data_IF_480824640553
#
_entry.id   IF_480824640553
#
_cell.length_a   1.000
_cell.length_b   1.000
_cell.length_c   1.000
_cell.angle_alpha   90.00
_cell.angle_beta   90.00
_cell.angle_gamma   90.00
#
_symmetry.space_group_name_H-M   'P 1'
#
loop_
_entity.id
_entity.type
_entity.pdbx_description
1 polymer ?
#
# COMPACT_ATOMS: atom_id res chain seq x y z
N UNK A 1 0.65 -11.86 -58.95
CA UNK A 1 -1.06 -10.80 -58.70
C UNK A 1 -1.25 -10.53 -57.40
N UNK A 2 -1.42 -9.12 -57.35
CA UNK A 2 -1.41 -9.21 -56.06
C UNK A 2 -2.72 -8.65 -55.22
N UNK A 3 -2.54 -9.25 -53.83
CA UNK A 3 -3.96 -9.41 -52.94
C UNK A 3 -3.75 -8.15 -52.12
N UNK A 4 -4.56 -6.50 -52.86
CA UNK A 4 -4.70 -5.85 -51.57
C UNK A 4 -5.55 -6.11 -50.66
N UNK A 5 -4.92 -5.63 -49.31
CA UNK A 5 -6.05 -5.08 -47.88
C UNK A 5 -6.46 -3.74 -48.25
N UNK A 6 -7.87 -4.15 -47.78
CA UNK A 6 -8.66 -2.44 -48.11
C UNK A 6 -8.39 -1.89 -46.69
N UNK A 7 -7.87 -0.50 -46.57
CA UNK A 7 -7.62 -0.12 -45.57
C UNK A 7 -8.92 0.78 -45.41
N UNK A 8 -10.19 0.34 -44.69
CA UNK A 8 -11.01 1.54 -44.12
C UNK A 8 -10.52 2.32 -43.83
N UNK A 9 -10.97 3.57 -44.41
CA UNK A 9 -10.56 4.98 -43.59
C UNK A 9 -11.72 5.26 -42.76
N UNK A 10 -11.77 5.19 -41.62
CA UNK A 10 -13.17 5.46 -40.20
C UNK A 10 -13.67 6.94 -40.87
N UNK A 11 -14.56 6.70 -41.40
CA UNK A 11 -15.26 8.34 -41.60
C UNK A 11 -15.65 9.05 -39.89
N UNK A 12 -15.03 10.04 -40.22
CA UNK A 12 -14.74 11.63 -39.52
C UNK A 12 -15.99 11.38 -38.59
N UNK A 13 -16.44 10.84 -37.38
CA UNK A 13 -17.09 10.75 -36.64
C UNK A 13 -18.00 12.34 -36.13
N UNK A 14 -19.17 12.14 -36.40
CA UNK A 14 -19.95 13.42 -36.58
C UNK A 14 -19.61 13.91 -35.72
N UNK A 15 -19.41 15.33 -35.20
CA UNK A 15 -18.99 16.34 -34.29
C UNK A 15 -20.32 16.42 -33.00
N UNK A 16 -20.69 15.58 -31.80
CA UNK A 16 -21.23 15.50 -31.10
C UNK A 16 -22.47 16.86 -30.88
N UNK A 17 -23.78 16.92 -30.94
CA UNK A 17 -24.67 18.48 -30.79
C UNK A 17 -24.29 18.92 -29.00
N UNK A 18 -24.73 19.87 -29.14
CA UNK A 18 -24.39 20.51 -27.98
C UNK A 18 -25.26 19.94 -26.87
N UNK A 19 -26.50 18.88 -27.03
CA UNK A 19 -27.76 18.58 -25.98
C UNK A 19 -26.28 16.99 -26.10
N UNK A 20 -25.99 16.51 -26.62
CA UNK A 20 -25.41 15.04 -26.92
C UNK A 20 -24.27 15.36 -26.04
N UNK A 21 -23.78 16.49 -26.31
CA UNK A 21 -22.65 16.90 -25.14
C UNK A 21 -22.60 16.95 -23.80
N UNK A 22 -23.51 17.47 -23.77
CA UNK A 22 -24.41 17.70 -21.94
C UNK A 22 -24.29 16.45 -21.20
N UNK A 23 -25.26 15.61 -22.35
CA UNK A 23 -25.98 14.30 -21.58
C UNK A 23 -24.77 13.67 -21.51
N UNK A 24 -23.69 13.08 -22.13
CA UNK A 24 -22.34 12.47 -22.02
C UNK A 24 -21.44 12.88 -20.90
N UNK A 25 -21.72 14.27 -20.97
CA UNK A 25 -20.90 14.59 -19.84
C UNK A 25 -21.47 14.20 -18.20
N UNK A 26 -22.82 14.93 -18.21
CA UNK A 26 -23.71 14.39 -17.02
C UNK A 26 -23.46 12.49 -16.58
N UNK A 27 -23.40 11.51 -18.02
CA UNK A 27 -23.00 10.25 -17.74
C UNK A 27 -22.15 9.67 -17.45
N UNK A 28 -20.55 10.63 -17.82
CA UNK A 28 -19.25 10.43 -16.95
C UNK A 28 -19.20 10.73 -15.81
N UNK A 29 -19.98 12.13 -15.30
CA UNK A 29 -19.65 12.43 -13.71
C UNK A 29 -20.80 11.37 -13.13
N UNK A 30 -22.11 11.15 -13.35
CA UNK A 30 -22.43 9.79 -12.78
C UNK A 30 -21.62 8.57 -12.58
N UNK A 31 -20.78 7.81 -13.58
CA UNK A 31 -20.10 6.85 -13.81
C UNK A 31 -19.14 6.93 -12.79
N UNK A 32 -18.40 8.31 -12.54
CA UNK A 32 -16.88 8.91 -11.91
C UNK A 32 -17.54 8.88 -10.12
N UNK A 33 -18.57 8.88 -9.59
CA UNK A 33 -19.58 9.16 -8.68
C UNK A 33 -19.89 7.62 -8.19
N UNK A 34 -19.87 6.66 -9.15
CA UNK A 34 -20.12 5.32 -8.59
C UNK A 34 -18.82 4.44 -8.56
N UNK A 35 -17.78 4.98 -9.35
CA UNK A 35 -16.64 4.43 -9.03
C UNK A 35 -15.58 4.89 -7.85
N UNK A 36 -16.41 6.20 -7.61
CA UNK A 36 -15.66 6.51 -5.97
C UNK A 36 -16.23 5.91 -4.90
N UNK A 37 -17.78 5.60 -4.80
CA UNK A 37 -18.72 4.92 -4.20
C UNK A 37 -17.96 3.42 -3.85
N UNK A 38 -17.76 3.28 -5.19
CA UNK A 38 -17.04 1.18 -5.04
C UNK A 38 -15.86 1.45 -4.40
N UNK A 39 -14.93 2.20 -4.74
CA UNK A 39 -13.61 2.77 -3.66
C UNK A 39 -13.37 2.70 -2.63
N UNK A 40 -14.71 3.32 -2.13
CA UNK A 40 -15.09 3.84 -0.28
C UNK A 40 -15.53 2.44 -0.18
N UNK A 41 -16.76 1.71 -0.46
CA UNK A 41 -16.84 0.28 -0.40
C UNK A 41 -16.00 -0.60 0.21
N UNK A 42 -15.14 -0.44 -1.07
CA UNK A 42 -13.84 -1.67 -0.72
C UNK A 42 -13.20 -1.19 0.13
N UNK A 43 -12.51 0.20 0.26
CA UNK A 43 -11.79 0.44 1.45
C UNK A 43 -12.30 0.32 3.13
N UNK A 44 -13.48 0.07 2.96
CA UNK A 44 -14.13 0.07 4.25
C UNK A 44 -14.33 -1.07 4.68
N UNK A 45 -14.49 -2.00 3.74
CA UNK A 45 -14.87 -3.55 3.98
C UNK A 45 -13.34 -3.97 3.89
N UNK A 46 -12.07 -3.54 3.49
CA UNK A 46 -10.72 -4.40 4.06
C UNK A 46 -10.31 -3.63 5.11
N UNK A 47 -10.63 -2.28 5.87
CA UNK A 47 -10.53 -1.79 7.14
C UNK A 47 -11.03 -2.60 8.05
N UNK A 48 -12.70 -3.30 7.93
CA UNK A 48 -13.23 -3.80 8.52
C UNK A 48 -12.54 -5.33 8.82
N UNK A 49 -11.74 -5.99 7.72
CA UNK A 49 -11.68 -7.14 7.54
C UNK A 49 -9.91 -7.04 8.39
N UNK A 50 -9.33 -6.03 8.56
CA UNK A 50 -7.96 -5.91 9.28
C UNK A 50 -8.38 -5.71 10.83
N UNK A 51 -9.25 -5.06 10.89
CA UNK A 51 -10.03 -5.20 12.60
C UNK A 51 -10.14 -6.76 13.08
N UNK A 52 -10.99 -7.36 12.13
CA UNK A 52 -11.29 -9.24 12.77
C UNK A 52 -9.98 -9.73 12.45
N UNK A 53 -8.91 -9.19 11.87
CA UNK A 53 -7.74 -10.10 11.48
C UNK A 53 -7.03 -9.59 12.94
N UNK A 54 -6.77 -8.34 13.27
CA UNK A 54 -6.20 -7.88 15.08
C UNK A 54 -7.12 -8.84 15.83
N UNK A 55 -8.12 -8.86 16.12
CA UNK A 55 -8.98 -8.91 17.28
C UNK A 55 -8.89 -10.52 17.33
N UNK A 56 -8.58 -10.97 16.26
CA UNK A 56 -8.34 -12.47 16.03
C UNK A 56 -6.64 -13.03 16.68
N UNK A 57 -5.56 -12.21 16.32
CA UNK A 57 -4.66 -12.13 16.88
C UNK A 57 -4.49 -12.01 18.36
N UNK A 58 -5.04 -11.26 18.99
CA UNK A 58 -5.51 -10.04 20.44
C UNK A 58 -5.65 -11.66 20.85
N UNK A 59 -6.96 -12.09 20.20
CA UNK A 59 -7.13 -13.40 21.73
C UNK A 59 -6.30 -14.87 21.16
N UNK A 60 -5.71 -15.05 20.35
CA UNK A 60 -4.08 -16.09 20.04
C UNK A 60 -3.04 -15.60 21.62
N UNK A 61 -2.68 -14.30 21.41
CA UNK A 61 -1.67 -14.14 22.67
C UNK A 61 -2.71 -14.16 23.68
N UNK A 62 -3.78 -13.69 24.07
CA UNK A 62 -4.22 -14.12 25.38
C UNK A 62 -4.40 -15.17 25.81
N UNK A 63 -4.53 -16.47 24.75
CA UNK A 63 -4.51 -17.60 24.92
C UNK A 63 -2.83 -18.36 25.54
N UNK A 64 -2.20 -17.70 24.74
CA UNK A 64 -0.80 -17.76 24.86
C UNK A 64 -0.32 -17.31 26.19
N UNK A 65 -0.52 -15.91 26.90
CA UNK A 65 -0.73 -15.72 28.50
C UNK A 65 -0.88 -16.74 29.27
N UNK A 66 -1.96 -17.51 29.04
CA UNK A 66 -2.79 -18.33 30.00
C UNK A 66 -2.04 -19.44 30.16
N UNK A 67 -1.42 -19.90 28.74
CA UNK A 67 -0.71 -21.08 29.15
C UNK A 67 0.65 -20.79 28.95
N UNK A 68 1.57 -19.68 29.81
CA UNK A 68 2.54 -19.38 30.15
C UNK A 68 1.77 -18.80 31.94
N UNK A 69 1.22 -18.64 31.87
CA UNK A 69 0.53 -18.53 33.32
C UNK A 69 0.49 -19.60 34.30
N UNK A 70 -0.26 -20.84 33.69
CA UNK A 70 -0.66 -21.88 33.94
C UNK A 70 0.74 -22.89 34.54
N UNK A 71 1.82 -22.35 33.29
CA UNK A 71 2.92 -22.83 33.64
C UNK A 71 3.63 -22.63 34.68
N UNK A 72 3.90 -21.39 34.80
CA UNK A 72 4.15 -20.57 36.03
C UNK A 72 3.97 -21.14 37.53
N UNK A 73 2.83 -20.78 37.18
CA UNK A 73 1.77 -21.41 38.72
C UNK A 73 2.46 -23.20 39.04
N UNK A 74 2.68 -24.12 37.74
CA UNK A 74 3.34 -25.37 37.71
C UNK A 74 4.62 -25.39 38.47
N UNK A 75 5.70 -24.63 37.62
CA UNK A 75 7.21 -24.54 38.47
C UNK A 75 7.03 -24.13 39.72
N UNK A 76 5.83 -22.89 40.03
CA UNK A 76 6.30 -22.50 41.64
C UNK A 76 5.50 -23.46 42.47
N UNK A 77 4.78 -24.36 42.04
CA UNK A 77 3.71 -25.31 43.03
C UNK A 77 5.27 -26.91 43.13
N UNK A 78 5.80 -26.78 42.10
CA UNK A 78 6.88 -27.72 41.60
C UNK A 78 8.21 -27.34 42.76
N UNK A 79 8.02 -25.98 42.26
CA UNK A 79 9.57 -25.34 43.28
C UNK A 79 8.94 -25.65 45.05
N UNK A 80 8.05 -25.32 45.50
CA UNK A 80 7.48 -25.07 46.81
C UNK A 80 7.10 -26.23 46.98
N UNK A 81 6.59 -27.54 46.67
CA UNK A 81 7.14 -28.63 46.90
C UNK A 81 8.10 -29.40 47.39
N UNK A 82 9.41 -29.13 46.70
CA UNK A 82 10.74 -29.58 46.75
C UNK A 82 11.31 -28.92 47.54
N UNK A 83 11.43 -27.45 47.97
CA UNK A 83 11.96 -25.95 48.74
C UNK A 83 11.72 -26.55 50.31
N UNK A 84 10.09 -26.80 50.88
CA UNK A 84 9.77 -26.87 51.83
C UNK A 84 9.30 -28.17 51.69
N UNK A 85 9.88 -29.06 51.39
CA UNK A 85 9.00 -30.61 51.11
C UNK A 85 7.32 -30.14 51.02
N UNK A 86 7.08 -29.17 50.81
CA UNK A 86 5.25 -29.31 51.11
C UNK A 86 4.78 -28.35 52.56
N UNK A 87 6.05 -27.72 53.07
CA UNK A 87 5.05 -26.91 54.26
C UNK A 87 4.93 -25.43 53.85
N UNK A 88 3.99 -25.88 53.89
CA UNK A 88 2.86 -24.47 54.83
C UNK A 88 1.95 -25.11 55.76
N UNK A 89 3.33 -24.12 56.87
CA UNK A 89 2.91 -24.84 58.68
C UNK A 89 2.13 -24.56 59.40
N UNK A 90 1.10 -25.25 59.97
CA UNK A 90 1.53 -25.79 61.22
C UNK A 90 1.55 -27.30 61.92
N UNK A 91 1.98 -27.83 60.59
CA UNK A 91 1.43 -29.37 60.76
C UNK A 91 2.77 -29.90 61.54
N UNK A 92 4.10 -29.73 61.66
CA UNK A 92 5.13 -30.28 62.38
C UNK A 92 4.48 -30.99 63.50
N UNK A 93 3.15 -30.86 63.51
CA UNK A 93 2.74 -31.72 64.71
C UNK A 93 2.16 -33.26 64.11
N UNK A 94 2.72 -33.58 63.01
CA UNK A 94 2.60 -35.08 62.50
C UNK A 94 3.82 -35.49 62.28
N UNK A 95 5.12 -35.44 62.44
CA UNK A 95 6.17 -35.92 61.49
C UNK A 95 6.75 -37.13 62.13
N UNK A 96 5.88 -37.91 61.99
CA UNK A 96 6.43 -39.37 62.45
C UNK A 96 5.42 -40.35 61.74
N UNK A 97 6.23 -40.04 60.55
CA UNK A 97 6.46 -41.77 59.60
C UNK A 97 6.33 -41.52 58.37
N UNK A 98 7.05 -42.09 57.47
CA UNK A 98 7.37 -41.87 55.75
C UNK A 98 5.64 -42.92 55.43
N UNK A 99 5.02 -42.07 55.64
CA UNK A 99 3.73 -42.65 55.62
C UNK A 99 3.15 -42.58 53.79
N UNK A 100 2.49 -43.60 53.70
CA UNK A 100 1.81 -43.51 51.95
C UNK A 100 1.12 -42.66 52.27
N UNK A 101 0.53 -42.08 52.67
CA UNK A 101 -0.88 -40.76 52.99
C UNK A 101 0.08 -39.61 52.11
N UNK A 102 1.32 -39.06 52.47
CA UNK A 102 1.89 -38.13 52.17
C UNK A 102 2.60 -38.76 51.05
N UNK A 103 2.96 -39.61 50.25
CA UNK A 103 3.37 -40.05 49.25
C UNK A 103 2.45 -39.75 47.76
N UNK A 104 1.45 -40.48 48.47
CA UNK A 104 0.17 -40.36 47.67
C UNK A 104 -0.56 -39.11 47.27
N UNK A 105 -0.65 -38.00 48.43
CA UNK A 105 -1.17 -37.19 47.97
C UNK A 105 -0.59 -36.17 47.29
N UNK A 106 0.92 -35.99 47.38
CA UNK A 106 1.91 -35.18 46.25
C UNK A 106 1.73 -35.91 44.87
N UNK A 107 1.45 -37.67 44.57
CA UNK A 107 1.16 -38.16 43.65
C UNK A 107 0.09 -37.65 42.98
N UNK A 108 -1.47 -37.73 43.71
CA UNK A 108 -2.16 -36.96 43.39
C UNK A 108 -2.58 -35.77 42.75
N UNK A 109 -1.24 -34.71 43.62
CA UNK A 109 -1.51 -33.11 43.25
C UNK A 109 -1.17 -32.88 42.13
N UNK A 110 -0.23 -33.90 41.55
CA UNK A 110 0.94 -33.83 40.63
C UNK A 110 0.21 -34.55 39.39
N UNK A 111 -0.49 -35.30 39.14
CA UNK A 111 -1.39 -36.07 38.30
C UNK A 111 -2.58 -35.03 37.99
N UNK A 112 -3.11 -34.62 39.00
CA UNK A 112 -3.88 -33.69 38.97
C UNK A 112 -3.82 -32.21 38.00
N UNK A 113 -2.42 -31.87 38.31
CA UNK A 113 -1.86 -30.77 37.57
C UNK A 113 -1.30 -31.22 36.38
N UNK A 114 -0.88 -32.20 36.32
CA UNK A 114 -0.54 -33.05 34.97
C UNK A 114 -1.32 -33.05 34.06
N UNK A 115 -2.33 -33.56 34.98
CA UNK A 115 -3.97 -33.56 33.97
C UNK A 115 -4.23 -32.17 32.93
N UNK A 116 -4.69 -30.83 33.98
CA UNK A 116 -4.87 -29.84 33.72
C UNK A 116 -3.97 -29.33 32.94
N UNK A 117 -2.73 -29.24 32.88
CA UNK A 117 -1.65 -29.17 32.05
C UNK A 117 -1.80 -29.59 30.46
N UNK A 118 -2.20 -31.08 30.04
CA UNK A 118 -2.69 -31.65 29.43
C UNK A 118 -3.82 -31.59 28.44
N UNK A 119 -5.05 -30.89 29.49
CA UNK A 119 -6.35 -30.50 28.57
C UNK A 119 -6.13 -29.17 28.43
N UNK A 120 -5.03 -28.24 28.80
CA UNK A 120 -5.04 -26.95 28.40
C UNK A 120 -4.01 -26.85 26.59
N UNK A 121 -2.88 -28.00 26.89
CA UNK A 121 -2.63 -28.24 25.65
C UNK A 121 -2.82 -28.89 24.60
N UNK A 122 -4.26 -29.51 25.11
CA UNK A 122 -5.05 -29.92 24.37
C UNK A 122 -6.50 -29.26 23.65
N UNK A 123 -6.22 -27.97 24.21
CA UNK A 123 -7.81 -27.06 24.22
C UNK A 123 -6.98 -26.03 22.99
N UNK A 124 -5.87 -25.90 23.69
CA UNK A 124 -5.06 -24.63 22.54
C UNK A 124 -4.67 -25.49 20.79
N UNK A 125 -4.45 -26.93 21.07
CA UNK A 125 -3.94 -27.23 19.93
C UNK A 125 -5.48 -27.44 19.03
N UNK A 126 -6.78 -27.77 19.67
CA UNK A 126 -7.93 -27.88 19.17
C UNK A 126 -8.21 -26.34 18.92
N UNK A 127 -8.09 -24.89 19.28
CA UNK A 127 -8.02 -23.55 19.11
C UNK A 127 -7.43 -23.09 18.03
N UNK A 128 -6.13 -23.96 17.90
CA UNK A 128 -5.26 -23.65 16.61
C UNK A 128 -5.46 -24.43 15.37
N UNK A 129 -6.80 -25.78 15.44
CA UNK A 129 -6.56 -26.54 14.14
C UNK A 129 -8.03 -25.67 13.65
N UNK A 130 -9.05 -24.75 14.65
CA UNK A 130 -10.23 -24.28 14.25
C UNK A 130 -9.80 -22.72 13.93
N UNK A 131 -9.17 -21.96 14.35
CA UNK A 131 -8.63 -20.76 13.55
C UNK A 131 -7.54 -20.71 12.26
N UNK A 132 -6.56 -21.82 13.05
CA UNK A 132 -5.73 -21.71 11.46
C UNK A 132 -6.20 -21.82 9.74
N UNK A 133 -7.21 -22.43 9.65
CA UNK A 133 -7.87 -22.47 8.39
C UNK A 133 -8.89 -20.51 7.84
N UNK A 134 -9.44 -20.13 9.12
CA UNK A 134 -9.82 -19.29 9.39
C UNK A 134 -9.17 -17.95 8.53
N UNK A 135 -7.59 -17.89 9.48
CA UNK A 135 -6.50 -17.21 9.37
C UNK A 135 -6.09 -17.46 8.15
N UNK A 136 -6.03 -18.10 7.10
CA UNK A 136 -5.48 -18.40 6.03
C UNK A 136 -6.65 -17.90 5.15
N UNK A 137 -7.98 -17.94 5.11
CA UNK A 137 -9.09 -17.87 4.57
C UNK A 137 -9.13 -16.01 4.54
N UNK A 138 -9.08 -15.78 6.02
CA UNK A 138 -8.82 -13.87 6.26
C UNK A 138 -7.55 -13.23 5.76
N UNK A 139 -6.48 -14.08 5.11
CA UNK A 139 -5.31 -13.52 4.61
C UNK A 139 -5.41 -13.47 2.68
N UNK A 140 -6.20 -14.50 2.62
CA UNK A 140 -6.73 -14.88 1.06
C UNK A 140 -8.15 -13.24 0.39
N UNK A 141 -8.72 -13.41 1.75
CA UNK A 141 -9.69 -12.25 1.58
C UNK A 141 -9.29 -10.73 1.48
N UNK A 142 -8.09 -10.74 2.23
CA UNK A 142 -7.59 -9.34 2.54
C UNK A 142 -6.97 -9.45 0.89
N UNK A 143 -5.75 -10.31 0.88
CA UNK A 143 -5.03 -9.77 -1.10
C UNK A 143 -6.15 -9.84 -1.89
N UNK A 144 -7.18 -10.50 -1.94
CA UNK A 144 -8.96 -10.44 -2.99
C UNK A 144 -9.12 -8.66 -2.68
N UNK A 145 -9.51 -8.40 -1.35
CA UNK A 145 -9.97 -7.23 -1.05
C UNK A 145 -8.85 -5.83 -1.68
N UNK A 146 -7.87 -6.25 -1.29
CA UNK A 146 -6.63 -4.92 -1.66
C UNK A 146 -6.18 -5.24 -3.44
N UNK A 147 -6.39 -6.20 -3.85
CA UNK A 147 -6.45 -6.35 -5.77
C UNK A 147 -7.43 -5.47 -5.91
N UNK A 148 -8.94 -5.88 -5.11
CA UNK A 148 -9.64 -4.87 -5.68
C UNK A 148 -10.17 -3.52 -6.08
N UNK A 149 -9.18 -3.22 -4.75
CA UNK A 149 -8.91 -1.64 -4.08
C UNK A 149 -8.24 -0.96 -5.30
N UNK A 150 -7.40 -1.85 -5.44
CA UNK A 150 -6.24 -1.47 -6.70
C UNK A 150 -7.00 -1.00 -8.13
N UNK A 151 -7.75 -1.99 -8.78
CA UNK A 151 -8.86 -1.95 -9.84
C UNK A 151 -10.06 -0.74 -9.97
N UNK A 152 -9.95 -1.16 -8.50
CA UNK A 152 -11.17 0.37 -8.20
C UNK A 152 -10.28 1.59 -8.04
N UNK A 153 -9.36 2.07 -8.18
CA UNK A 153 -8.43 3.02 -8.01
C UNK A 153 -8.45 3.72 -9.31
N UNK A 154 -7.47 2.45 -9.62
CA UNK A 154 -7.60 2.84 -11.84
C UNK A 154 -8.79 2.67 -11.97
N UNK A 155 -10.17 2.51 -12.07
CA UNK A 155 -11.67 2.43 -12.74
C UNK A 155 -11.87 4.14 -12.49
N UNK A 156 -11.22 4.44 -11.35
CA UNK A 156 -11.63 5.75 -10.54
C UNK A 156 -11.01 7.24 -11.48
N UNK A 157 -9.13 6.73 -11.90
CA UNK A 157 -8.70 7.27 -12.38
C UNK A 157 -9.14 7.63 -14.30
N UNK A 158 -9.03 6.42 -14.46
CA UNK A 158 -10.16 6.36 -15.86
C UNK A 158 -11.34 7.04 -16.13
N UNK A 159 -12.22 7.13 -14.92
CA UNK A 159 -13.53 7.67 -15.05
C UNK A 159 -13.40 9.45 -14.82
N UNK A 160 -12.56 9.96 -14.22
CA UNK A 160 -11.22 11.17 -14.00
C UNK A 160 -11.14 11.62 -15.72
N UNK A 161 -10.45 10.60 -16.15
CA UNK A 161 -10.18 11.32 -17.35
C UNK A 161 -10.79 11.50 -18.50
N UNK A 162 -11.97 10.43 -18.38
CA UNK A 162 -13.28 10.61 -19.39
C UNK A 162 -14.24 11.33 -19.38
N UNK A 163 -14.42 11.99 -17.98
CA UNK A 163 -14.95 13.22 -17.63
C UNK A 163 -14.59 14.62 -18.06
N UNK A 164 -12.95 14.56 -18.21
CA UNK A 164 -12.28 15.56 -18.43
C UNK A 164 -12.46 15.49 -19.96
N UNK A 165 -12.36 14.71 -20.60
CA UNK A 165 -12.29 14.79 -22.01
C UNK A 165 -13.86 15.35 -22.78
N UNK A 166 -14.95 14.60 -21.78
CA UNK A 166 -16.38 14.95 -22.22
C UNK A 166 -16.60 16.73 -21.55
N UNK A 167 -15.86 17.29 -20.74
CA UNK A 167 -15.86 18.51 -20.49
C UNK A 167 -15.39 19.45 -21.36
N UNK A 168 -14.57 18.65 -21.93
CA UNK A 168 -13.07 19.57 -23.75
C UNK A 168 -14.42 19.14 -24.69
N UNK A 169 -14.58 18.32 -24.87
CA UNK A 169 -15.91 18.31 -25.50
C UNK A 169 -17.07 18.76 -25.51
N UNK A 170 -17.26 18.77 -24.80
CA UNK A 170 -19.06 20.48 -24.16
C UNK A 170 -18.25 21.91 -24.79
N UNK A 171 -17.40 22.23 -24.02
CA UNK A 171 -16.80 23.37 -24.42
C UNK A 171 -16.19 23.81 -26.19
N UNK A 172 -15.95 22.77 -26.49
CA UNK A 172 -15.46 22.76 -28.67
C UNK A 172 -17.25 22.36 -28.67
N UNK A 173 -17.91 21.94 -28.55
CA UNK A 173 -19.49 22.04 -28.73
C UNK A 173 -20.03 23.21 -28.62
N UNK A 174 -19.65 23.93 -27.65
CA UNK A 174 -20.74 25.51 -27.81
C UNK A 174 -19.48 26.18 -28.14
N UNK A 175 -18.62 26.49 -28.56
CA UNK A 175 -17.62 27.27 -29.55
C UNK A 175 -18.19 26.92 -31.02
N UNK A 176 -18.69 25.49 -31.27
CA UNK A 176 -19.28 25.16 -32.77
C UNK A 176 -20.66 25.65 -32.90
N UNK A 177 -21.57 25.94 -31.70
CA UNK A 177 -22.83 26.21 -31.90
C UNK A 177 -22.64 27.53 -31.50
N UNK A 178 -21.94 28.36 -31.33
CA UNK A 178 -21.96 29.94 -31.05
C UNK A 178 -21.48 30.22 -32.68
N UNK A 179 -20.28 29.69 -33.42
CA UNK A 179 -20.11 29.57 -34.79
C UNK A 179 -21.14 29.63 -35.42
N UNK A 180 -21.86 28.09 -35.53
CA UNK A 180 -22.71 28.06 -36.65
C UNK A 180 -23.90 28.87 -36.36
N UNK A 181 -24.34 29.53 -34.93
CA UNK A 181 -25.27 30.99 -34.75
C UNK A 181 -24.97 31.70 -35.28
N UNK A 182 -23.63 32.77 -35.06
CA UNK A 182 -23.21 33.84 -36.20
C UNK A 182 -22.81 33.36 -37.34
N UNK A 183 -23.14 32.35 -38.27
CA UNK A 183 -23.05 32.02 -39.44
C UNK A 183 -24.28 32.18 -40.07
N UNK A 184 -25.79 31.90 -39.34
CA UNK A 184 -26.72 31.89 -39.84
C UNK A 184 -27.43 33.43 -39.44
N UNK A 185 -26.71 33.83 -38.65
CA UNK A 185 -27.17 35.61 -38.33
C UNK A 185 -26.76 36.42 -39.16
N UNK A 186 -25.50 36.00 -39.97
CA UNK A 186 -24.90 36.30 -41.38
C UNK A 186 -25.55 36.39 -42.46
N UNK A 187 -25.89 34.70 -42.92
CA UNK A 187 -26.80 34.78 -43.90
C UNK A 187 -28.40 34.92 -43.81
N UNK A 188 -28.91 35.45 -42.64
CA UNK A 188 -30.11 36.55 -42.85
C UNK A 188 -29.69 37.57 -43.08
N UNK A 189 -28.77 38.18 -42.60
CA UNK A 189 -28.28 39.69 -42.60
C UNK A 189 -28.39 39.80 -44.28
N UNK A 190 -27.60 38.95 -44.69
CA UNK A 190 -27.38 39.10 -46.40
C UNK A 190 -28.69 39.34 -47.45
N UNK A 191 -29.70 37.81 -46.49
CA UNK A 191 -30.96 37.75 -47.29
C UNK A 191 -32.16 39.01 -47.14
N UNK A 192 -32.07 40.00 -46.54
CA UNK A 192 -32.60 41.17 -46.16
C UNK A 192 -32.49 42.06 -47.14
N UNK A 193 -33.77 42.00 -47.95
CA UNK A 193 -34.02 43.00 -49.99
C UNK A 193 -33.91 44.88 -48.63
N UNK A 194 -32.79 44.73 -49.78
CA UNK A 194 -32.65 46.77 -49.55
C UNK A 194 -33.67 47.51 -49.51
N UNK A 195 -34.60 47.88 -48.41
CA UNK A 195 -35.49 49.17 -48.50
C UNK A 195 -34.95 49.99 -48.22
N UNK A 196 -34.19 51.03 -48.78
CA UNK A 196 -34.30 52.22 -48.68
C UNK A 196 -33.09 53.28 -48.36
N UNK A 197 -32.96 54.35 -48.77
CA UNK A 197 -30.94 55.01 -48.88
C UNK A 197 -31.19 56.03 -47.90
N UNK A 198 -30.40 56.26 -47.05
CA UNK A 198 -29.96 57.35 -46.29
C UNK A 198 -28.56 57.43 -46.47
N UNK A 199 -27.68 58.17 -47.11
CA UNK A 199 -26.39 58.53 -47.16
C UNK A 199 -25.46 59.20 -46.10
N UNK A 200 -24.35 58.56 -45.96
CA UNK A 200 -23.40 59.30 -45.19
C UNK A 200 -21.89 58.67 -45.33
N UNK A 201 -21.67 59.58 -46.23
CA UNK A 201 -19.88 59.45 -46.29
C UNK A 201 -19.25 59.82 -45.51
N UNK A 202 -17.73 59.08 -45.23
CA UNK A 202 -16.34 59.31 -45.49
C UNK A 202 -15.58 58.48 -44.62
N UNK A 203 -14.17 58.33 -45.51
CA UNK A 203 -12.90 58.43 -44.95
C UNK A 203 -12.85 56.83 -45.08
N UNK A 204 -11.44 57.05 -46.00
CA UNK A 204 -10.41 55.91 -46.61
C UNK A 204 -9.52 56.02 -45.07
N UNK A 205 -9.07 54.88 -44.94
CA UNK A 205 -7.35 54.48 -44.69
C UNK A 205 -7.13 52.96 -43.84
N UNK A 206 -6.60 52.75 -45.50
CA UNK A 206 -5.54 51.65 -44.95
C UNK A 206 -4.50 51.98 -44.45
N UNK A 207 -4.04 51.16 -43.27
CA UNK A 207 -2.73 50.32 -43.99
C UNK A 207 -2.80 48.51 -44.13
N UNK A 208 -2.19 47.97 -44.51
CA UNK A 208 -1.90 46.49 -45.04
C UNK A 208 -0.98 46.52 -43.47
N UNK A 209 -0.45 45.18 -42.97
CA UNK A 209 0.50 44.22 -43.50
C UNK A 209 -0.34 42.35 -43.44
N UNK A 210 0.45 41.89 -44.52
CA UNK A 210 1.34 40.85 -44.75
C UNK A 210 0.62 39.17 -43.60
N UNK A 211 1.05 38.54 -44.45
CA UNK A 211 0.19 36.75 -44.33
C UNK A 211 2.11 36.41 -43.46
N UNK A 212 1.94 36.34 -42.26
CA UNK A 212 2.74 35.58 -41.39
C UNK A 212 2.18 33.87 -41.70
N UNK A 213 3.20 33.27 -43.03
CA UNK A 213 2.84 31.58 -42.28
C UNK A 213 3.28 30.86 -41.61
N UNK A 214 2.41 30.04 -40.99
CA UNK A 214 2.84 28.92 -39.94
C UNK A 214 4.12 28.21 -40.41
N UNK A 215 5.09 28.53 -39.61
CA UNK A 215 6.61 27.82 -39.88
C UNK A 215 6.35 26.47 -39.57
N UNK A 216 6.58 24.88 -40.48
CA UNK A 216 6.96 23.91 -40.43
C UNK A 216 8.63 24.06 -39.68
N UNK A 217 8.79 24.25 -38.39
CA UNK A 217 9.95 22.62 -37.66
C UNK A 217 10.04 23.31 -36.53
N UNK A 218 9.48 22.05 -35.78
CA UNK A 218 10.19 21.62 -34.50
C UNK A 218 10.67 20.15 -34.60
N UNK A 219 12.01 20.01 -34.44
CA UNK A 219 12.48 18.92 -34.55
C UNK A 219 11.98 17.85 -34.20
N UNK A 220 11.91 16.74 -35.02
CA UNK A 220 11.77 15.28 -34.61
C UNK A 220 12.53 14.72 -32.63
N UNK A 221 12.31 14.36 -32.17
CA UNK A 221 13.45 13.33 -31.25
C UNK A 221 13.76 12.66 -31.86
N UNK A 222 15.03 12.76 -31.87
CA UNK A 222 15.35 11.71 -32.36
C UNK A 222 15.81 10.13 -31.44
N UNK A 223 15.47 9.44 -31.77
CA UNK A 223 16.00 8.29 -30.91
C UNK A 223 17.15 7.31 -30.95
N UNK A 224 17.33 7.67 -29.71
CA UNK A 224 18.82 6.54 -29.39
C UNK A 224 18.24 5.72 -28.63
N UNK A 225 18.46 4.48 -29.02
CA UNK A 225 18.84 2.98 -28.16
C UNK A 225 19.06 2.97 -26.78
N UNK A 226 18.77 2.97 -25.99
CA UNK A 226 18.93 2.17 -24.80
C UNK A 226 17.87 1.16 -24.14
N UNK A 227 18.49 0.13 -24.77
CA UNK A 227 18.65 -1.39 -24.05
C UNK A 227 18.90 -1.38 -22.51
N UNK A 228 18.37 -1.44 -21.54
CA UNK A 228 18.60 -1.85 -20.47
C UNK A 228 17.36 -1.45 -19.60
N UNK A 229 16.33 -2.39 -19.24
CA UNK A 229 15.40 -2.43 -18.45
C UNK A 229 15.90 -2.79 -17.22
N UNK A 230 15.68 -1.67 -16.16
CA UNK A 230 15.87 -1.51 -14.82
C UNK A 230 13.99 -2.25 -14.45
N UNK A 231 14.20 -3.47 -13.79
CA UNK A 231 13.42 -4.45 -13.18
C UNK A 231 12.38 -3.50 -12.28
N UNK A 232 11.32 -2.39 -12.92
CA UNK A 232 10.22 -1.99 -12.18
C UNK A 232 10.30 -2.12 -10.60
N UNK A 233 11.11 -1.57 -9.76
CA UNK A 233 10.20 -2.25 -8.36
C UNK A 233 9.53 -1.41 -7.53
N UNK A 234 7.97 -1.93 -7.64
CA UNK A 234 6.68 -1.75 -7.08
C UNK A 234 7.37 -1.35 -5.67
N UNK A 235 7.13 -0.36 -5.10
CA UNK A 235 6.85 0.70 -3.54
C UNK A 235 5.87 0.22 -2.63
N UNK A 236 6.23 -1.25 -1.97
CA UNK A 236 4.36 -1.26 -1.54
C UNK A 236 5.03 -0.53 0.09
N UNK A 237 3.51 0.00 0.68
CA UNK A 237 3.56 0.73 1.64
C UNK A 237 3.76 0.18 3.25
N UNK A 238 3.45 -1.12 2.69
CA UNK A 238 3.36 -2.38 3.46
C UNK A 238 4.49 -3.50 4.00
N UNK A 239 4.98 -3.37 5.02
CA UNK A 239 6.03 -3.84 5.17
C UNK A 239 6.30 -5.70 4.41
N UNK A 240 7.42 -5.87 4.11
CA UNK A 240 7.43 -7.01 3.47
C UNK A 240 7.22 -8.12 4.21
N UNK A 241 7.27 -8.71 5.38
CA UNK A 241 7.43 -9.20 6.38
C UNK A 241 6.99 -8.22 7.84
N UNK A 242 6.81 -9.42 9.07
CA UNK A 242 6.63 -8.76 10.43
C UNK A 242 7.49 -7.53 10.46
N UNK A 243 7.46 -6.58 11.39
CA UNK A 243 8.58 -5.45 11.74
C UNK A 243 8.86 -6.25 13.18
N UNK A 244 10.41 -6.27 13.06
CA UNK A 244 10.91 -6.65 14.22
C UNK A 244 10.63 -5.62 15.29
N UNK A 245 10.51 -6.96 16.79
CA UNK A 245 10.34 -6.19 17.76
C UNK A 245 11.74 -5.54 18.41
N UNK A 246 11.88 -4.07 18.51
CA UNK A 246 12.61 -3.20 18.72
C UNK A 246 12.46 -3.13 20.41
N UNK A 247 13.80 -3.27 21.58
CA UNK A 247 13.58 -2.50 22.73
C UNK A 247 13.85 -0.99 22.63
N UNK A 248 13.15 -0.29 23.70
CA UNK A 248 13.27 1.24 23.85
C UNK A 248 14.74 1.14 24.08
N UNK A 249 16.10 2.42 23.50
CA UNK A 249 16.98 2.60 23.58
C UNK A 249 18.01 2.74 23.15
N UNK A 250 18.82 3.53 22.75
CA UNK A 250 20.04 3.09 21.04
C UNK A 250 19.91 4.28 20.52
N UNK A 251 20.67 4.86 18.93
CA UNK A 251 20.89 5.65 18.81
C UNK A 251 19.47 6.81 18.48
N UNK A 252 20.01 7.67 18.60
CA UNK A 252 18.81 8.75 18.31
C UNK A 252 18.23 8.97 16.99
N UNK A 253 17.12 9.13 16.64
CA UNK A 253 16.35 9.33 15.68
C UNK A 253 17.26 10.46 14.88
N UNK A 254 18.44 11.81 14.85
CA UNK A 254 19.30 12.34 14.16
C UNK A 254 20.23 11.50 13.86
N UNK A 255 20.67 10.70 14.87
CA UNK A 255 22.26 9.76 14.78
C UNK A 255 21.59 8.57 13.29
N UNK A 256 20.39 8.38 13.42
CA UNK A 256 19.90 7.58 12.22
C UNK A 256 19.89 8.41 10.96
N UNK A 257 19.35 9.47 11.20
CA UNK A 257 18.95 10.35 9.54
C UNK A 257 20.74 10.64 9.43
N UNK A 258 21.57 10.78 10.40
CA UNK A 258 22.62 10.94 9.83
C UNK A 258 23.63 9.91 9.32
N UNK A 259 23.08 8.48 9.85
CA UNK A 259 23.78 7.61 8.81
C UNK A 259 23.13 7.20 7.58
N UNK A 260 21.69 7.20 7.81
CA UNK A 260 21.34 6.91 6.16
C UNK A 260 21.87 8.57 4.93
N UNK A 261 22.09 9.39 5.86
CA UNK A 261 22.42 10.68 4.77
C UNK A 261 23.73 10.34 4.36
N UNK A 262 24.55 9.45 4.95
CA UNK A 262 26.17 9.20 4.84
C UNK A 262 26.07 7.93 3.63
N UNK A 263 25.05 7.04 4.24
CA UNK A 263 25.15 5.47 3.42
C UNK A 263 24.55 6.18 1.98
N UNK A 264 23.58 6.69 1.79
CA UNK A 264 22.86 7.12 0.68
C UNK A 264 22.25 8.31 -0.05
N UNK A 265 22.58 9.22 0.79
CA UNK A 265 22.04 10.43 0.79
C UNK A 265 20.40 10.60 1.50
N UNK A 266 20.33 9.91 2.34
CA UNK A 266 18.59 9.81 2.64
C UNK A 266 17.86 8.93 1.48
N UNK A 267 18.83 8.15 0.46
CA UNK A 267 17.54 7.66 -0.36
C UNK A 267 17.47 6.20 -0.36
N UNK A 268 15.88 6.13 0.23
CA UNK A 268 15.34 4.52 0.10
C UNK A 268 15.46 3.47 -0.83
N UNK A 269 15.57 4.07 -1.85
CA UNK A 269 15.52 3.41 -3.41
C UNK A 269 17.35 3.26 -3.83
N UNK A 270 18.27 3.52 -3.22
CA UNK A 270 19.49 4.07 -3.54
C UNK A 270 19.95 2.42 -3.91
N UNK A 271 20.82 2.49 -5.02
CA UNK A 271 21.13 1.01 -5.37
C UNK A 271 23.03 1.05 -5.45
N UNK A 272 23.88 1.05 -5.12
CA UNK A 272 25.01 1.08 -4.67
C UNK A 272 25.60 0.97 -6.94
N UNK A 273 26.61 1.27 -7.18
CA UNK A 273 27.40 1.00 -8.28
C UNK A 273 27.52 -0.45 -8.72
N UNK A 274 27.95 -1.43 -7.75
CA UNK A 274 28.00 -2.96 -8.14
C UNK A 274 27.00 -3.36 -7.64
N UNK A 275 25.53 -2.94 -7.74
CA UNK A 275 24.15 -3.44 -7.38
C UNK A 275 24.11 -4.36 -5.97
N UNK A 276 25.04 -4.23 -5.04
CA UNK A 276 25.06 -5.41 -4.52
C UNK A 276 24.18 -5.14 -3.22
N UNK A 277 24.87 -3.78 -2.78
CA UNK A 277 24.27 -2.78 -1.91
C UNK A 277 23.27 -1.71 -1.94
N UNK A 278 22.21 -2.16 -1.07
CA UNK A 278 21.02 -1.54 -1.75
C UNK A 278 20.09 -0.57 -0.85
N UNK A 279 19.25 0.01 -0.64
CA UNK A 279 18.58 1.15 0.48
C UNK A 279 18.97 1.95 0.78
N UNK A 280 18.08 2.93 1.64
CA UNK A 280 18.71 3.83 2.51
C UNK A 280 19.85 3.27 3.49
N UNK A 281 20.16 2.23 3.89
CA UNK A 281 21.61 1.95 4.93
C UNK A 281 22.06 0.94 3.82
N UNK A 282 22.57 0.82 2.63
CA UNK A 282 23.47 0.35 1.69
C UNK A 282 23.27 -1.47 2.26
N UNK A 283 22.23 -1.84 2.63
CA UNK A 283 22.11 -3.44 3.48
C UNK A 283 22.52 -4.31 1.68
N UNK A 284 23.30 -5.43 1.94
CA UNK A 284 23.33 -6.62 0.84
C UNK A 284 22.17 -7.24 1.43
N UNK A 285 21.40 -7.82 -0.09
CA UNK A 285 20.50 -8.80 -0.20
C UNK A 285 20.65 -10.30 0.85
N UNK A 286 21.80 -10.55 1.54
CA UNK A 286 22.00 -11.57 2.32
C UNK A 286 21.93 -11.44 3.83
N UNK A 287 21.87 -10.10 3.63
CA UNK A 287 22.34 -9.57 5.29
C UNK A 287 20.16 -9.05 5.72
N UNK A 288 19.94 -8.65 4.31
CA UNK A 288 18.42 -8.52 4.99
C UNK A 288 17.68 -9.39 4.98
N UNK A 289 18.26 -10.56 4.51
CA UNK A 289 17.25 -11.94 4.23
C UNK A 289 17.59 -12.29 5.31
N UNK A 290 19.02 -12.29 6.35
CA UNK A 290 18.60 -12.70 8.05
C UNK A 290 17.79 -11.93 8.87
N UNK A 291 17.80 -10.49 8.55
CA UNK A 291 16.91 -9.42 9.55
C UNK A 291 15.23 -9.77 8.88
N UNK A 292 14.97 -11.27 8.23
CA UNK A 292 13.57 -11.42 7.94
C UNK A 292 12.97 -10.50 6.81
N UNK A 293 13.94 -10.08 6.41
CA UNK A 293 13.51 -8.97 5.06
C UNK A 293 13.27 -9.57 3.97
N UNK A 294 12.35 -9.61 2.50
CA UNK A 294 11.51 -10.53 1.65
C UNK A 294 11.90 -9.19 0.64
N UNK A 295 12.30 -10.01 -0.53
CA UNK A 295 12.54 -8.68 -1.85
C UNK A 295 13.53 -8.19 -1.46
N UNK A 296 13.66 -7.09 -2.98
CA UNK A 296 15.24 -6.73 -2.33
C UNK A 296 14.62 -5.16 -1.27
N UNK A 297 15.68 -4.85 -0.83
CA UNK A 297 16.00 -3.90 0.19
C UNK A 297 15.42 -2.40 -0.19
N UNK A 298 15.76 -2.20 -1.40
CA UNK A 298 15.79 -0.87 -1.99
C UNK A 298 13.99 -0.79 -2.93
N UNK A 299 13.32 -1.62 -2.44
CA UNK A 299 11.65 -2.02 -2.88
C UNK A 299 10.54 -1.46 -1.89
N UNK A 300 11.88 -2.25 -0.43
CA UNK A 300 10.79 -2.06 0.88
C UNK A 300 10.71 -0.44 1.20
N UNK A 301 9.46 -0.06 1.82
CA UNK A 301 8.91 0.78 2.16
C UNK A 301 9.96 1.43 3.51
N UNK A 302 9.86 2.64 3.61
CA UNK A 302 11.17 3.10 4.78
C UNK A 302 11.40 2.88 5.92
N UNK A 303 9.37 2.28 6.10
CA UNK A 303 9.71 1.92 7.74
C UNK A 303 9.99 0.48 7.50
N UNK A 304 9.89 -0.45 7.25
CA UNK A 304 10.59 -1.45 7.08
C UNK A 304 12.57 -1.47 7.03
N UNK A 305 12.83 -0.91 6.03
CA UNK A 305 14.21 -0.28 5.82
C UNK A 305 15.38 -0.12 7.84
N UNK A 306 14.29 0.77 8.41
CA UNK A 306 14.66 1.68 9.45
C UNK A 306 14.28 0.96 10.29
N UNK A 307 13.51 -0.06 10.15
CA UNK A 307 13.41 -1.25 11.17
C UNK A 307 14.39 -2.78 11.40
N UNK A 308 14.53 -2.66 10.35
CA UNK A 308 15.52 -3.81 9.59
C UNK A 308 17.29 -3.17 10.14
N UNK A 309 17.29 -1.88 9.61
CA UNK A 309 18.66 -1.42 9.99
C UNK A 309 18.82 -1.42 11.56
N UNK A 310 17.77 -1.02 12.48
CA UNK A 310 17.84 -0.66 13.88
C UNK A 310 17.91 -2.29 14.69
N UNK A 311 17.37 -3.70 13.81
CA UNK A 311 17.33 -5.29 14.17
C UNK A 311 19.37 -5.27 13.87
N UNK A 312 19.87 -5.05 12.83
CA UNK A 312 21.14 -5.12 12.54
C UNK A 312 21.83 -4.60 13.60
N UNK A 313 21.61 -3.13 13.71
CA UNK A 313 22.34 -2.32 14.97
C UNK A 313 22.20 -3.36 16.64
N UNK A 314 21.16 -3.70 16.62
CA UNK A 314 21.03 -4.39 17.56
C UNK A 314 21.88 -5.67 17.75
N UNK A 315 21.96 -6.30 16.89
CA UNK A 315 22.84 -7.48 16.86
C UNK A 315 24.25 -7.66 16.43
N UNK A 316 24.73 -6.88 15.69
CA UNK A 316 26.25 -6.31 15.10
C UNK A 316 26.63 -4.64 15.89
N UNK A 317 25.92 -4.16 16.48
CA UNK A 317 26.40 -2.51 16.66
C UNK A 317 26.50 -2.10 15.15
N UNK A 318 27.22 -0.68 15.57
CA UNK A 318 27.61 -0.05 14.52
C UNK A 318 28.67 -0.99 13.08
N UNK A 319 29.28 -2.28 13.35
CA UNK A 319 30.54 -2.73 12.26
C UNK A 319 29.59 -2.89 10.98
N UNK A 320 28.45 -2.81 10.83
CA UNK A 320 28.04 -3.53 9.59
C UNK A 320 27.94 -2.28 8.66
N UNK A 321 28.39 -0.99 9.32
CA UNK A 321 28.66 0.35 8.28
C UNK A 321 30.17 0.90 8.58
N UNK A 322 31.16 0.65 8.25
CA UNK A 322 32.41 0.66 8.69
C UNK A 322 32.75 2.30 8.32
N UNK A 323 32.19 2.70 7.61
CA UNK A 323 32.40 4.50 7.66
C UNK A 323 31.20 5.23 8.45
N UNK A 324 30.19 5.01 8.12
CA UNK A 324 28.97 5.96 8.33
C UNK A 324 28.59 5.17 9.97
N UNK A 325 29.10 3.83 10.29
CA UNK A 325 28.48 3.64 11.44
C UNK A 325 29.21 4.75 12.74
N UNK A 326 30.23 5.82 12.76
CA UNK A 326 30.53 6.63 13.72
C UNK A 326 29.46 7.44 14.07
N UNK A 327 28.64 7.48 13.41
CA UNK A 327 27.29 8.41 13.76
C UNK A 327 26.38 7.52 14.54
N UNK A 328 26.19 6.42 14.87
CA UNK A 328 25.78 5.10 15.82
C UNK A 328 26.80 5.03 16.86
N UNK A 329 27.56 5.52 17.17
CA UNK A 329 28.57 5.30 18.23
C UNK A 329 28.25 5.99 19.88
#
# INVERSE_FOLDING_TARGET
MGAGCPVGWAEPASTPTLSEARDVLTARRDARLAAETRLGELVSDLANLDRSIASASDASAQLSASIESARAELRAAATNAFVDGGDTDPMLAYLSDWDLLVTSRRLTFLEHRAGDLADASSQFEAMKRDNDPKLVAMAEARESLTARVTVAENALAQANATEADAERALTAAEAKATADAAERAARAARAQPAGGAGAATSAASSPRPAPAAPNRNDPQPAAIPTTTTPRAVVATDAPSAPLPDLPEGGPTPEQWAALRQCESSGNYRAVSASGRYRGAYQMDAGTWASLGGLGDPAAAPPIEQDARARLLHLRRGWKPWPHCGRHLQ
#
